data_IF_367579749566
#
_entry.id   IF_367579749566
#
_cell.length_a   1.000
_cell.length_b   1.000
_cell.length_c   1.000
_cell.angle_alpha   90.00
_cell.angle_beta   90.00
_cell.angle_gamma   90.00
#
_symmetry.space_group_name_H-M   'P 1'
#
loop_
_entity.id
_entity.type
_entity.pdbx_description
1 polymer ?
#
# COMPACT_ATOMS: atom_id res chain seq x y z
N UNK A 1 -6.08 -10.30 7.17
CA UNK A 1 -5.71 -9.61 5.14
C UNK A 1 -5.37 -8.46 5.44
N UNK A 2 -4.24 -7.80 4.42
CA UNK A 2 -3.77 -6.96 4.65
C UNK A 2 -3.84 -6.18 3.01
N UNK A 3 -4.09 -4.83 2.81
CA UNK A 3 -4.29 -4.12 1.32
C UNK A 3 -2.80 -3.10 1.62
N UNK A 4 -2.76 -2.40 0.28
CA UNK A 4 -2.22 -2.00 -0.08
C UNK A 4 -2.41 -0.28 0.02
N UNK A 5 -1.50 0.87 0.15
CA UNK A 5 -2.09 2.23 -0.27
C UNK A 5 -1.15 3.10 -0.48
N UNK A 6 -1.11 3.97 -1.37
CA UNK A 6 0.38 4.70 -1.54
C UNK A 6 -0.35 6.30 -1.37
N UNK A 7 0.38 6.97 -1.53
CA UNK A 7 0.20 8.81 -1.65
C UNK A 7 1.13 9.21 -3.19
N UNK A 8 0.59 9.38 -3.55
CA UNK A 8 1.02 9.52 -4.71
C UNK A 8 1.15 11.05 -5.05
N UNK A 9 0.27 12.26 -4.62
CA UNK A 9 0.15 13.30 -4.59
C UNK A 9 1.44 13.89 -3.56
N UNK A 10 2.31 14.63 -3.57
CA UNK A 10 3.38 15.39 -2.52
C UNK A 10 2.50 16.33 -1.94
N UNK A 11 1.40 17.25 -2.95
CA UNK A 11 0.93 18.66 -1.78
C UNK A 11 -0.12 18.30 -1.18
N UNK A 12 -0.77 16.87 -1.44
CA UNK A 12 -1.73 16.75 -0.49
C UNK A 12 -1.41 15.30 0.31
N UNK A 13 -1.17 15.75 1.66
CA UNK A 13 0.06 14.20 2.45
C UNK A 13 -1.40 13.58 2.78
N UNK A 14 -2.67 13.69 3.08
CA UNK A 14 -3.69 12.94 3.09
C UNK A 14 -4.36 11.74 2.01
N UNK A 15 -3.85 12.55 0.68
CA UNK A 15 -4.68 11.59 -0.50
C UNK A 15 -4.08 10.44 -0.58
N UNK A 16 -3.92 9.67 0.16
CA UNK A 16 -3.94 8.03 -0.05
C UNK A 16 -4.98 7.17 -0.35
N UNK A 17 -4.47 6.30 -1.56
CA UNK A 17 -6.02 5.40 -1.95
C UNK A 17 -5.31 4.17 -2.33
N UNK A 18 -6.51 3.50 -1.91
CA UNK A 18 -5.91 2.08 -2.61
C UNK A 18 -5.67 1.42 -3.74
N UNK A 19 -4.30 0.19 -3.49
CA UNK A 19 -3.80 -0.25 -4.62
C UNK A 19 -5.17 -1.40 -5.57
N UNK A 20 -5.50 -1.46 -6.46
CA UNK A 20 -6.33 -2.15 -7.45
C UNK A 20 -5.09 -3.26 -8.04
N UNK A 21 -5.62 -4.35 -8.32
CA UNK A 21 -5.18 -4.98 -9.40
C UNK A 21 -5.31 -4.96 -10.47
N UNK A 22 -4.82 -5.62 -11.58
CA UNK A 22 -5.27 -5.39 -13.14
C UNK A 22 -6.99 -5.45 -13.29
N UNK A 23 -7.52 -6.84 -12.38
CA UNK A 23 -8.63 -6.45 -12.93
C UNK A 23 -9.58 -5.59 -12.32
N UNK A 24 -8.84 -4.70 -11.55
CA UNK A 24 -9.72 -3.19 -11.26
C UNK A 24 -10.38 -3.30 -9.52
N UNK A 25 -10.21 -4.27 -9.32
CA UNK A 25 -10.11 -4.80 -7.79
C UNK A 25 -9.19 -4.98 -6.58
N UNK A 26 -9.79 -4.13 -5.40
CA UNK A 26 -8.74 -4.47 -4.87
C UNK A 26 -7.60 -5.33 -4.30
N UNK A 27 -6.49 -5.21 -4.33
CA UNK A 27 -5.26 -5.99 -4.01
C UNK A 27 -5.42 -6.27 -2.56
N UNK A 28 -5.34 -7.94 -2.53
CA UNK A 28 -5.27 -7.99 -0.39
C UNK A 28 -4.42 -9.31 -0.61
N UNK A 29 -3.63 -9.62 0.40
CA UNK A 29 -2.98 -10.43 0.97
C UNK A 29 -2.99 -11.22 2.18
N UNK A 30 -2.92 -12.37 2.26
CA UNK A 30 -2.95 -12.75 3.27
C UNK A 30 -1.95 -12.63 4.85
N UNK A 31 -0.76 -12.60 3.95
CA UNK A 31 0.56 -11.75 5.24
C UNK A 31 1.21 -11.12 4.37
N UNK A 32 1.14 -10.00 5.53
CA UNK A 32 2.09 -8.65 5.35
C UNK A 32 3.38 -8.86 4.63
N UNK A 33 3.50 -9.96 4.71
CA UNK A 33 5.20 -10.08 3.86
C UNK A 33 4.83 -10.22 2.52
N UNK A 34 3.78 -11.28 1.89
CA UNK A 34 3.48 -10.49 0.69
C UNK A 34 3.22 -9.31 0.39
N UNK A 35 2.10 -8.45 1.07
CA UNK A 35 1.82 -7.50 0.88
C UNK A 35 3.46 -6.65 0.39
N UNK A 36 3.81 -6.24 1.43
CA UNK A 36 5.60 -5.62 1.37
C UNK A 36 6.00 -5.83 0.02
N UNK A 37 6.35 -7.43 0.05
CA UNK A 37 7.18 -7.60 -1.52
C UNK A 37 6.21 -7.16 -2.30
N UNK A 38 5.15 -7.01 -2.44
CA UNK A 38 4.16 -6.68 -3.80
C UNK A 38 4.54 -5.03 -4.16
N UNK A 39 4.18 -4.54 -2.76
CA UNK A 39 4.66 -3.40 -3.11
C UNK A 39 5.99 -2.72 -3.30
N UNK A 40 7.15 -3.31 -3.01
CA UNK A 40 7.89 -2.93 -4.02
C UNK A 40 8.06 -3.45 -5.54
N UNK A 41 7.33 -4.32 -5.90
CA UNK A 41 7.49 -4.89 -7.07
C UNK A 41 6.72 -3.89 -7.79
N UNK A 42 5.49 -3.19 -7.68
CA UNK A 42 4.69 -2.03 -7.93
C UNK A 42 4.98 -1.04 -7.98
N UNK A 43 5.89 -0.08 -7.17
CA UNK A 43 6.13 0.91 -6.76
C UNK A 43 7.64 0.93 -6.10
N UNK A 44 8.60 0.42 -6.88
CA UNK A 44 9.30 0.16 -6.96
C UNK A 44 10.70 1.81 -6.27
N UNK A 45 10.15 2.64 -6.79
CA UNK A 45 10.61 4.37 -6.65
C UNK A 45 9.81 5.10 -5.47
N UNK A 46 8.79 5.39 -5.11
CA UNK A 46 8.52 5.10 -4.03
C UNK A 46 9.12 4.34 -2.78
N UNK A 47 9.09 3.00 -2.39
CA UNK A 47 9.85 2.07 -1.74
C UNK A 47 11.11 2.61 -1.70
N UNK A 48 11.82 3.03 -2.42
CA UNK A 48 13.19 3.15 -2.12
C UNK A 48 13.67 5.21 -2.20
N UNK A 49 12.73 5.39 -2.49
CA UNK A 49 12.62 6.92 -1.45
C UNK A 49 12.51 7.13 -0.15
N UNK A 50 11.57 6.44 0.63
CA UNK A 50 10.79 6.08 1.78
C UNK A 50 12.76 5.69 2.34
N UNK A 51 13.32 4.78 2.07
CA UNK A 51 14.72 4.49 2.51
C UNK A 51 15.46 6.01 2.55
N UNK A 52 15.63 6.71 1.76
CA UNK A 52 16.83 7.67 1.56
C UNK A 52 16.40 9.49 2.43
N UNK A 53 14.52 9.12 2.40
CA UNK A 53 13.71 10.34 3.06
C UNK A 53 12.89 9.31 4.13
N UNK A 54 13.12 8.89 5.40
CA UNK A 54 12.23 8.73 6.60
C UNK A 54 10.87 9.39 6.73
N UNK A 55 11.11 10.47 6.93
CA UNK A 55 9.66 11.07 6.96
C UNK A 55 8.93 11.39 5.76
N UNK A 56 9.22 10.83 4.74
CA UNK A 56 8.43 11.22 3.67
C UNK A 56 7.77 9.72 3.14
N UNK A 57 7.03 9.31 4.16
CA UNK A 57 6.84 8.06 3.81
C UNK A 57 5.36 7.97 2.91
N UNK A 58 5.33 7.35 1.70
CA UNK A 58 4.49 7.44 0.91
C UNK A 58 3.47 6.05 0.53
N UNK A 59 4.17 5.03 1.25
CA UNK A 59 3.56 3.67 0.94
C UNK A 59 3.24 3.04 1.92
N UNK A 60 2.09 2.41 2.03
CA UNK A 60 1.77 1.07 3.44
C UNK A 60 1.06 0.36 3.61
N UNK A 61 1.11 -0.70 4.22
CA UNK A 61 -0.08 -1.92 4.28
C UNK A 61 -0.35 -1.58 5.40
N UNK A 62 -2.26 -1.88 5.27
CA UNK A 62 -3.22 -1.74 5.97
C UNK A 62 -3.69 -2.83 6.52
N UNK A 63 -4.07 -3.40 7.21
CA UNK A 63 -4.50 -4.32 8.11
C UNK A 63 -6.21 -4.44 7.95
N UNK A 64 -6.67 -5.18 7.11
CA UNK A 64 -8.34 -5.47 6.98
C UNK A 64 -9.12 -6.22 7.75
N UNK A 65 -9.48 -5.71 8.84
CA UNK A 65 -10.47 -6.61 9.44
C UNK A 65 -11.94 -7.21 9.00
N UNK A 66 -11.76 -8.46 8.71
CA UNK A 66 -12.98 -9.05 8.19
C UNK A 66 -14.12 -9.06 9.80
N UNK A 67 -15.39 -8.38 9.38
CA UNK A 67 -16.24 -8.66 10.13
C UNK A 67 -17.05 -10.29 10.16
N UNK A 68 -17.04 -10.92 11.19
CA UNK A 68 -17.33 -12.13 10.99
C UNK A 68 -18.54 -12.55 10.39
N UNK A 69 -19.39 -11.10 10.93
CA UNK A 69 -20.63 -11.21 10.98
C UNK A 69 -21.47 -11.46 9.74
N UNK A 70 -21.07 -11.20 8.67
CA UNK A 70 -21.34 -11.23 7.47
C UNK A 70 -21.46 -12.31 6.58
#
# INVERSE_FOLDING_TARGET
MFKLQVQEDDNDPQAWHDVNGPDGKLLTFDKESEARAKLELLFPVLVKMERFAADTKRTRVISIYKDEDE
#
